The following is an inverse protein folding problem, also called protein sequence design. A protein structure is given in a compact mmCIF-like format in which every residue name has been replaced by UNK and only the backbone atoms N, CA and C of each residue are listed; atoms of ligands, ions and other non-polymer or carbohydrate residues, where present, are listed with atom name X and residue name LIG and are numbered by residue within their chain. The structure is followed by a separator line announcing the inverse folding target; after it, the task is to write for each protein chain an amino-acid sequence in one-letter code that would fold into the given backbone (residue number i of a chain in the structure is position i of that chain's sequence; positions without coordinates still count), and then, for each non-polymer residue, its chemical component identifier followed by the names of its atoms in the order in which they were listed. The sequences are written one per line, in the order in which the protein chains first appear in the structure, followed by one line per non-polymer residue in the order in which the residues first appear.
data_IF_247374066238
#
_entry.id   IF_247374066238
#
_cell.length_a   1.000
_cell.length_b   1.000
_cell.length_c   1.000
_cell.angle_alpha   90.00
_cell.angle_beta   90.00
_cell.angle_gamma   90.00
#
_symmetry.space_group_name_H-M   'P 1'
#
loop_
_entity.id
_entity.type
_entity.pdbx_description
1 polymer ?
#
# COMPACT_ATOMS: atom_id res chain seq x y z
N UNK A 1 31.35 14.52 -13.95
CA UNK A 1 30.36 14.06 -13.13
C UNK A 1 29.23 13.42 -13.00
N UNK A 2 28.52 14.67 -13.03
CA UNK A 2 26.92 14.21 -13.05
C UNK A 2 26.54 13.83 -14.86
N UNK A 3 27.21 13.84 -15.44
CA UNK A 3 27.17 13.55 -17.06
C UNK A 3 27.42 11.92 -17.33
N UNK A 4 28.54 11.13 -16.32
CA UNK A 4 28.56 9.78 -16.43
C UNK A 4 27.35 9.53 -15.06
N UNK A 5 27.19 10.08 -14.38
CA UNK A 5 25.99 9.25 -13.89
C UNK A 5 24.53 8.79 -14.76
N UNK A 6 24.41 9.96 -15.24
CA UNK A 6 23.38 10.33 -16.21
C UNK A 6 23.51 8.93 -17.24
N UNK A 7 24.78 8.51 -18.15
CA UNK A 7 25.07 7.93 -19.00
C UNK A 7 25.02 6.49 -18.39
N UNK A 8 25.59 6.16 -17.02
CA UNK A 8 25.83 4.83 -16.72
C UNK A 8 24.77 4.96 -15.71
N UNK A 9 23.58 5.25 -15.60
CA UNK A 9 22.24 5.12 -15.18
C UNK A 9 20.99 4.93 -15.85
N UNK A 10 20.93 5.17 -17.10
CA UNK A 10 19.85 5.34 -17.91
C UNK A 10 19.82 3.88 -18.62
N UNK A 11 20.48 2.94 -18.79
CA UNK A 11 20.31 1.49 -19.51
C UNK A 11 19.47 1.09 -17.86
N UNK A 12 20.72 1.07 -17.15
CA UNK A 12 20.30 0.00 -15.64
C UNK A 12 18.93 0.59 -15.01
N UNK A 13 18.54 2.11 -15.32
CA UNK A 13 17.84 2.91 -14.60
C UNK A 13 16.30 1.97 -14.73
N UNK A 14 16.51 1.71 -16.34
CA UNK A 14 15.25 1.17 -17.03
C UNK A 14 14.99 -0.08 -16.58
N UNK A 15 15.68 -0.89 -16.46
CA UNK A 15 15.78 -2.58 -15.90
C UNK A 15 15.29 -2.03 -14.10
N UNK A 16 15.91 -1.60 -13.35
CA UNK A 16 15.72 -1.37 -12.02
C UNK A 16 13.99 -0.74 -11.63
N UNK A 17 13.81 0.11 -12.98
CA UNK A 17 12.29 1.08 -12.93
C UNK A 17 11.32 -0.21 -12.99
N UNK A 18 11.49 -0.83 -13.82
CA UNK A 18 11.09 -2.57 -14.35
C UNK A 18 10.64 -2.97 -13.22
N UNK A 19 11.54 -3.45 -12.93
CA UNK A 19 11.88 -4.65 -11.42
C UNK A 19 10.92 -3.71 -10.09
N UNK A 20 11.40 -3.01 -9.96
CA UNK A 20 10.85 -1.85 -8.92
C UNK A 20 9.82 -1.65 -9.43
N UNK A 21 8.88 -1.64 -10.72
CA UNK A 21 7.55 -1.51 -10.94
C UNK A 21 6.70 -2.79 -10.52
N UNK A 22 7.55 -4.11 -10.60
CA UNK A 22 6.99 -5.10 -10.47
C UNK A 22 7.17 -6.02 -9.45
N UNK A 23 8.05 -5.62 -8.38
CA UNK A 23 8.00 -5.36 -7.15
C UNK A 23 6.74 -4.48 -6.46
N UNK A 24 6.90 -3.31 -6.96
CA UNK A 24 5.50 -2.54 -6.28
C UNK A 24 4.15 -2.93 -6.81
N UNK A 25 3.80 -3.93 -7.63
CA UNK A 25 2.45 -4.01 -7.83
C UNK A 25 2.30 -5.08 -7.43
N UNK A 26 3.88 -6.14 -7.28
CA UNK A 26 3.30 -7.24 -5.95
C UNK A 26 2.73 -6.77 -4.64
N UNK A 27 3.83 -5.36 -4.46
CA UNK A 27 3.40 -5.18 -2.96
C UNK A 27 2.01 -4.56 -2.79
N UNK A 28 1.52 -3.57 -3.67
CA UNK A 28 0.41 -2.80 -3.67
C UNK A 28 -0.82 -4.12 -3.82
N UNK A 29 -0.71 -5.63 -4.50
CA UNK A 29 -1.63 -6.22 -4.05
C UNK A 29 -2.03 -6.76 -3.28
N UNK A 30 -0.76 -7.15 -2.62
CA UNK A 30 -0.55 -8.11 -1.61
C UNK A 30 -1.26 -7.08 -0.21
N UNK A 31 -0.56 -5.98 -0.41
CA UNK A 31 -1.11 -4.45 0.53
C UNK A 31 -2.12 -4.48 0.66
N UNK A 32 -2.97 -4.46 -0.37
CA UNK A 32 -4.44 -3.86 -0.79
C UNK A 32 -5.29 -5.16 0.17
N UNK A 33 -4.63 -6.63 -0.98
CA UNK A 33 -5.72 -7.90 0.34
C UNK A 33 -5.10 -7.62 1.30
N UNK A 34 -4.20 -7.19 2.20
CA UNK A 34 -4.45 -7.19 3.70
C UNK A 34 -5.06 -6.38 4.40
N UNK A 35 -5.46 -5.17 3.69
CA UNK A 35 -6.21 -4.07 4.01
C UNK A 35 -7.63 -4.45 3.78
N UNK A 36 -7.84 -5.14 2.99
CA UNK A 36 -9.35 -6.13 3.02
C UNK A 36 -9.61 -6.41 3.85
N UNK A 37 -9.00 -7.77 3.96
CA UNK A 37 -8.96 -8.79 4.89
C UNK A 37 -8.82 -8.48 6.56
N UNK A 38 -8.33 -7.13 6.24
CA UNK A 38 -8.51 -6.83 7.99
C UNK A 38 -9.84 -6.54 8.39
N UNK A 39 -10.10 -5.31 7.61
CA UNK A 39 -11.45 -4.52 7.27
C UNK A 39 -12.38 -4.99 7.66
N UNK A 40 -12.55 -6.66 6.66
CA UNK A 40 -13.26 -7.69 6.30
C UNK A 40 -13.57 -8.25 8.32
N UNK A 41 -12.48 -8.85 8.35
CA UNK A 41 -12.58 -9.26 9.87
C UNK A 41 -13.05 -8.18 10.81
N UNK A 42 -12.63 -7.09 11.24
CA UNK A 42 -12.94 -6.05 11.71
C UNK A 42 -14.81 -5.49 12.05
N UNK A 43 -15.00 -6.00 10.59
CA UNK A 43 -16.67 -5.67 10.77
C UNK A 43 -17.31 -6.43 10.55
N UNK A 44 -16.41 -7.76 10.47
CA UNK A 44 -17.73 -8.72 10.40
C UNK A 44 -16.95 -9.89 11.62
N UNK A 45 -16.47 -11.08 11.85
CA UNK A 45 -15.71 -11.50 13.04
C UNK A 45 -15.45 -11.11 14.10
N UNK A 46 -14.52 -9.97 14.09
CA UNK A 46 -14.16 -9.12 15.54
C UNK A 46 -15.24 -8.47 16.10
N UNK A 47 -15.86 -7.56 15.06
CA UNK A 47 -16.90 -6.77 15.77
C UNK A 47 -17.98 -7.91 16.30
N UNK A 48 -18.21 -9.14 15.98
CA UNK A 48 -19.39 -10.52 16.39
C UNK A 48 -18.77 -10.44 17.97
N UNK A 49 -17.16 -10.81 17.77
CA UNK A 49 -16.85 -11.42 19.35
C UNK A 49 -16.91 -10.48 20.27
N UNK A 50 -16.38 -9.31 19.81
CA UNK A 50 -16.48 -7.66 20.51
C UNK A 50 -18.17 -7.62 21.44
N UNK A 51 -19.12 -8.30 21.10
CA UNK A 51 -20.77 -8.20 21.37
C UNK A 51 -20.44 -8.99 22.60
N UNK A 52 -19.84 -9.97 22.61
CA UNK A 52 -19.74 -10.99 23.67
C UNK A 52 -18.85 -10.30 24.97
N UNK A 53 -17.99 -9.25 24.77
CA UNK A 53 -17.22 -8.95 25.61
C UNK A 53 -17.51 -7.80 26.52
N UNK A 54 -17.22 -7.84 27.88
CA UNK A 54 -18.09 -6.88 29.09
C UNK A 54 -17.73 -5.33 28.22
N UNK A 55 -18.31 -4.37 28.89
CA UNK A 55 -18.55 -3.05 28.40
C UNK A 55 -17.06 -2.51 28.24
N UNK A 56 -16.14 -2.60 29.40
CA UNK A 56 -15.33 -1.67 29.09
C UNK A 56 -14.21 -2.63 27.97
N UNK A 57 -14.30 -3.93 27.97
CA UNK A 57 -13.72 -4.37 26.91
C UNK A 57 -14.46 -4.16 25.37
N UNK A 58 -15.27 -4.06 25.70
CA UNK A 58 -15.75 -3.87 24.06
C UNK A 58 -15.52 -2.39 23.27
N UNK A 59 -14.97 -1.14 24.95
CA UNK A 59 -15.21 0.02 24.31
C UNK A 59 -13.70 0.28 23.84
N UNK A 60 -12.69 -0.44 24.53
CA UNK A 60 -11.26 -0.91 23.95
C UNK A 60 -11.17 -1.38 22.61
N UNK A 61 -12.10 -2.28 22.41
CA UNK A 61 -12.27 -2.96 21.39
C UNK A 61 -12.52 -1.90 20.11
N UNK A 62 -13.69 -0.98 19.99
CA UNK A 62 -13.87 -0.01 19.76
C UNK A 62 -13.21 1.08 19.26
N UNK A 63 -12.48 1.41 20.25
CA UNK A 63 -11.81 2.35 20.32
C UNK A 63 -9.91 1.66 18.91
N UNK A 64 -9.39 0.66 19.54
CA UNK A 64 -8.20 0.31 18.93
C UNK A 64 -8.65 -0.33 17.11
N UNK A 65 -10.39 -0.25 17.25
CA UNK A 65 -10.16 -0.79 15.90
C UNK A 65 -10.61 0.63 14.70
N UNK A 66 -11.28 1.54 15.74
CA UNK A 66 -11.06 2.95 14.74
C UNK A 66 -9.58 3.16 14.43
N UNK A 67 -8.42 3.25 15.47
CA UNK A 67 -7.16 3.14 14.94
C UNK A 67 -6.89 2.54 14.31
N UNK A 68 -7.19 1.43 13.98
CA UNK A 68 -6.78 0.44 13.04
C UNK A 68 -7.34 0.91 11.80
N UNK A 69 -8.38 1.38 11.40
CA UNK A 69 -9.17 1.43 10.46
C UNK A 69 -8.94 2.59 10.24
N UNK A 70 -8.62 3.46 10.36
CA UNK A 70 -7.56 4.76 9.76
C UNK A 70 -6.33 4.35 9.53
N UNK A 71 -5.36 4.34 10.23
CA UNK A 71 -3.76 3.28 9.92
C UNK A 71 -4.14 2.51 8.60
N UNK A 72 -5.36 1.76 8.65
CA UNK A 72 -5.38 0.81 7.18
C UNK A 72 -6.10 1.83 6.08
N UNK A 73 -6.62 2.71 6.06
CA UNK A 73 -6.74 3.78 4.93
C UNK A 73 -5.97 4.74 4.74
N UNK A 74 -4.78 5.45 5.65
CA UNK A 74 -4.00 5.72 5.48
C UNK A 74 -2.69 4.38 4.72
N UNK A 75 -2.38 3.28 4.88
CA UNK A 75 -1.99 2.60 4.33
C UNK A 75 -2.64 2.43 2.69
N UNK A 76 -3.76 2.23 2.47
CA UNK A 76 -4.04 2.31 0.92
C UNK A 76 -4.30 3.24 0.69
N UNK A 77 -4.27 4.40 0.91
CA UNK A 77 -3.91 5.83 0.45
C UNK A 77 -2.34 6.17 -0.09
N UNK A 78 -1.72 5.86 0.80
CA UNK A 78 -0.20 5.78 0.46
C UNK A 78 0.06 5.22 -1.00
N UNK A 79 -0.24 3.54 -0.93
CA UNK A 79 -0.46 2.54 -2.24
C UNK A 79 -0.95 3.33 -3.26
N UNK A 80 -2.37 3.66 -3.27
CA UNK A 80 -2.87 4.27 -4.33
C UNK A 80 -2.15 5.70 -4.87
N UNK A 81 -1.28 6.19 -4.39
CA UNK A 81 -0.97 7.22 -4.45
C UNK A 81 0.54 6.89 -4.97
N UNK A 82 1.05 5.80 -4.34
CA UNK A 82 2.70 5.21 -4.96
C UNK A 82 1.88 4.80 -6.11
N UNK A 83 1.30 3.87 -6.54
CA UNK A 83 0.78 3.51 -7.64
C UNK A 83 0.33 3.98 -8.59
N UNK A 84 -0.35 5.53 -8.26
CA UNK A 84 -0.19 6.31 -9.66
C UNK A 84 1.15 7.22 -9.88
N UNK A 85 1.62 7.47 -8.90
CA UNK A 85 3.34 7.85 -9.41
C UNK A 85 4.31 7.08 -10.34
N UNK A 86 3.86 5.76 -10.07
CA UNK A 86 5.05 4.59 -10.94
C UNK A 86 3.84 4.67 -11.88
N UNK A 87 3.26 4.67 -12.02
CA UNK A 87 2.11 4.45 -13.56
C UNK A 87 2.65 5.78 -14.48
N UNK A 88 2.82 6.59 -13.79
CA UNK A 88 2.95 8.18 -14.50
C UNK A 88 4.64 8.11 -14.85
N UNK A 89 4.89 7.30 -13.98
CA UNK A 89 7.00 7.05 -14.47
C UNK A 89 6.72 6.18 -15.65
N UNK A 90 6.15 4.78 -15.53
CA UNK A 90 5.56 4.26 -16.93
C UNK A 90 6.13 4.85 -17.95
N UNK A 91 5.17 5.30 -17.91
CA UNK A 91 3.98 6.77 -18.95
C UNK A 91 5.21 7.42 -19.76
N UNK A 92 5.93 8.28 -18.91
CA UNK A 92 6.82 9.27 -19.34
C UNK A 92 8.00 7.80 -19.87
N UNK A 93 8.54 6.71 -19.53
CA UNK A 93 9.51 6.39 -19.89
C UNK A 93 8.97 5.60 -21.23
N UNK A 94 8.02 5.47 -21.44
CA UNK A 94 7.62 4.70 -22.78
C UNK A 94 7.39 6.04 -23.69
N UNK A 95 6.99 7.40 -23.83
CA UNK A 95 6.83 8.41 -24.38
C UNK A 95 8.65 8.75 -24.73
N UNK A 96 9.15 8.69 -24.05
CA UNK A 96 10.83 8.86 -24.23
C UNK A 96 11.60 7.90 -25.41
N UNK A 97 10.61 7.02 -25.42
CA UNK A 97 11.75 5.63 -26.37
C UNK A 97 10.84 6.37 -28.10
#
# INVERSE_FOLDING_TARGET
MSENVLSETQPVSFGERLANSQAFANLFRDGMALVEETATYLDGPGRQQSKKLDRAAALAYATESMRLTTRLMQLASWLLLHRAVKEGEMSLAQANK
#
